data_IF_780167242829
#
_entry.id   IF_780167242829
#
_cell.length_a   1.000
_cell.length_b   1.000
_cell.length_c   1.000
_cell.angle_alpha   90.00
_cell.angle_beta   90.00
_cell.angle_gamma   90.00
#
_symmetry.space_group_name_H-M   'P 1'
#
loop_
_entity.id
_entity.type
_entity.pdbx_description
1 polymer ?
#
# COMPACT_ATOMS: atom_id res chain seq x y z
N UNK A 1 -20.43 -0.80 85.73
CA UNK A 1 -21.82 -0.52 85.43
C UNK A 1 -21.31 -1.17 83.79
N UNK A 2 -22.03 -2.13 82.89
CA UNK A 2 -21.73 -2.89 81.86
C UNK A 2 -22.48 -4.13 82.06
N UNK A 3 -23.35 -4.97 81.42
CA UNK A 3 -22.99 -4.47 79.70
C UNK A 3 -23.89 -4.57 78.72
N UNK A 4 -23.82 -4.61 77.26
CA UNK A 4 -24.08 -5.47 76.58
C UNK A 4 -24.41 -4.89 74.85
N UNK A 5 -23.43 -5.51 74.12
CA UNK A 5 -23.79 -5.67 72.69
C UNK A 5 -25.12 -6.92 72.32
N UNK A 6 -26.07 -6.35 70.94
CA UNK A 6 -25.25 -7.53 69.73
C UNK A 6 -25.41 -6.56 68.66
N UNK A 7 -25.06 -6.97 67.42
CA UNK A 7 -24.56 -8.23 66.68
C UNK A 7 -26.01 -8.32 65.41
N UNK A 8 -25.25 -8.27 64.11
CA UNK A 8 -26.09 -8.52 62.91
C UNK A 8 -26.26 -7.07 62.40
N UNK A 9 -26.14 -6.77 61.06
CA UNK A 9 -26.07 -7.41 59.95
C UNK A 9 -25.66 -6.83 58.23
N UNK A 10 -25.42 -7.85 57.90
CA UNK A 10 -25.38 -7.66 55.96
C UNK A 10 -24.85 -6.02 55.41
N UNK A 11 -23.70 -6.31 55.02
CA UNK A 11 -23.63 -6.42 53.04
C UNK A 11 -24.15 -4.95 52.51
N UNK A 12 -22.94 -4.31 52.31
CA UNK A 12 -22.71 -3.75 50.54
C UNK A 12 -21.77 -4.04 49.63
N UNK A 13 -21.75 -4.88 49.31
CA UNK A 13 -20.64 -5.11 48.15
C UNK A 13 -20.44 -3.70 47.41
N UNK A 14 -19.72 -2.88 47.72
CA UNK A 14 -19.47 -1.83 46.64
C UNK A 14 -18.48 -2.47 44.86
N UNK A 15 -19.31 -3.10 44.10
CA UNK A 15 -18.99 -3.22 43.42
C UNK A 15 -18.17 -2.04 42.32
N UNK A 16 -16.87 -2.56 42.80
CA UNK A 16 -15.90 -1.34 42.07
C UNK A 16 -15.91 -1.92 40.51
N UNK A 17 -16.84 -0.91 39.75
CA UNK A 17 -17.02 -0.77 38.47
C UNK A 17 -15.48 -0.56 37.87
N UNK A 18 -15.41 -1.39 37.21
CA UNK A 18 -13.99 -1.57 36.41
C UNK A 18 -14.49 -0.54 35.67
N UNK A 19 -13.24 0.63 35.21
CA UNK A 19 -13.21 1.82 34.48
C UNK A 19 -13.63 1.27 32.66
N UNK A 20 -14.76 1.59 32.82
CA UNK A 20 -15.15 1.88 31.19
C UNK A 20 -14.09 1.76 30.02
N UNK A 21 -13.40 0.86 29.54
CA UNK A 21 -12.45 0.99 28.23
C UNK A 21 -12.97 2.37 27.67
N UNK A 22 -12.25 3.40 27.50
CA UNK A 22 -12.20 4.62 27.20
C UNK A 22 -12.76 3.71 25.40
N UNK A 23 -12.73 3.55 25.11
CA UNK A 23 -13.16 3.54 23.15
C UNK A 23 -12.85 4.63 22.57
N UNK A 24 -11.78 4.97 22.73
CA UNK A 24 -10.41 6.38 21.92
C UNK A 24 -11.78 6.29 20.33
N UNK A 25 -12.56 7.46 20.35
CA UNK A 25 -12.48 7.98 18.90
C UNK A 25 -11.21 7.97 18.36
N UNK A 26 -11.24 6.69 17.31
CA UNK A 26 -10.10 6.43 16.72
C UNK A 26 -10.55 6.55 15.08
N UNK A 27 -10.46 8.19 15.13
CA UNK A 27 -10.11 8.69 13.46
C UNK A 27 -9.42 7.97 12.78
N UNK A 28 -10.06 6.96 11.16
CA UNK A 28 -9.36 6.50 10.79
C UNK A 28 -8.38 7.16 10.53
N UNK A 29 -6.47 6.47 10.87
CA UNK A 29 -5.68 7.01 10.53
C UNK A 29 -5.43 6.68 8.73
N UNK A 30 -5.30 8.29 8.38
CA UNK A 30 -5.37 7.82 6.71
C UNK A 30 -4.00 6.83 6.45
N UNK A 31 -4.56 5.38 5.35
CA UNK A 31 -3.77 4.47 5.44
C UNK A 31 -3.16 5.10 4.16
N UNK A 32 -1.50 4.66 4.19
CA UNK A 32 -1.03 4.79 2.85
C UNK A 32 -1.19 4.12 1.38
N UNK A 33 -1.45 4.65 0.61
CA UNK A 33 -1.82 3.62 -0.81
C UNK A 33 -0.64 2.56 -1.03
N UNK A 34 -1.01 1.16 -1.56
CA UNK A 34 -0.49 0.31 -1.99
C UNK A 34 1.36 1.01 -2.63
N UNK A 35 2.33 0.78 -2.13
CA UNK A 35 3.58 1.02 -2.70
C UNK A 35 3.87 0.48 -4.15
N UNK A 36 3.03 -0.42 -4.92
CA UNK A 36 2.89 -0.70 -6.14
C UNK A 36 2.23 -0.07 -6.67
N UNK A 37 1.02 1.01 -6.23
CA UNK A 37 0.34 1.98 -7.35
C UNK A 37 1.21 2.98 -7.68
N UNK A 38 1.83 3.34 -5.96
CA UNK A 38 2.69 4.98 -6.28
C UNK A 38 4.10 4.35 -6.85
N UNK A 39 4.20 3.04 -6.95
CA UNK A 39 5.49 2.91 -8.66
C UNK A 39 5.43 2.78 -9.57
N UNK A 40 3.93 2.52 -10.17
CA UNK A 40 2.96 2.58 -11.23
C UNK A 40 3.01 4.30 -11.70
N UNK A 41 2.64 5.49 -10.70
CA UNK A 41 2.31 6.64 -11.42
C UNK A 41 4.01 6.70 -11.26
N UNK A 42 4.78 6.86 -10.87
CA UNK A 42 6.00 7.62 -10.60
C UNK A 42 6.93 6.68 -12.08
N UNK A 43 6.34 5.18 -12.39
CA UNK A 43 7.23 4.79 -13.70
C UNK A 43 6.81 4.97 -15.07
N UNK A 44 5.56 5.49 -14.83
CA UNK A 44 4.67 6.17 -16.07
C UNK A 44 5.34 7.46 -16.24
N UNK A 45 5.71 8.59 -15.00
CA UNK A 45 5.98 9.75 -15.29
C UNK A 45 7.27 9.65 -15.77
N UNK A 46 8.10 8.70 -15.46
CA UNK A 46 9.59 8.64 -15.50
C UNK A 46 9.82 7.99 -17.29
N UNK A 47 9.13 7.22 -17.59
CA UNK A 47 9.23 6.80 -18.81
C UNK A 47 8.51 7.36 -19.56
N UNK A 48 7.37 8.22 -19.75
CA UNK A 48 6.41 8.84 -20.66
C UNK A 48 5.62 7.77 -21.86
N UNK A 49 5.79 6.57 -20.85
CA UNK A 49 5.13 5.66 -21.77
C UNK A 49 4.15 4.26 -20.51
N UNK A 50 2.78 3.84 -20.88
CA UNK A 50 2.43 2.72 -20.44
C UNK A 50 3.12 1.68 -20.85
N UNK A 51 3.48 1.71 -22.01
CA UNK A 51 4.15 -0.14 -22.45
C UNK A 51 5.71 0.21 -21.77
N UNK A 52 6.62 1.24 -21.91
CA UNK A 52 7.75 1.52 -21.56
C UNK A 52 8.11 1.13 -19.71
N UNK A 53 7.18 1.78 -18.86
CA UNK A 53 6.70 1.61 -17.52
C UNK A 53 6.32 0.23 -17.50
N UNK A 54 5.48 -0.71 -17.96
CA UNK A 54 5.54 -1.90 -17.90
C UNK A 54 6.48 -2.97 -18.05
N UNK A 55 7.55 -2.81 -18.84
CA UNK A 55 8.51 -3.46 -18.84
C UNK A 55 9.75 -3.32 -17.64
N UNK A 56 9.39 -2.17 -17.87
CA UNK A 56 10.29 -1.03 -16.35
C UNK A 56 9.93 -2.04 -15.17
N UNK A 57 8.64 -2.33 -14.44
CA UNK A 57 8.16 -3.18 -13.68
C UNK A 57 8.24 -4.88 -13.62
N UNK A 58 8.37 -5.43 -15.02
CA UNK A 58 8.29 -6.55 -15.03
C UNK A 58 6.85 -7.02 -15.41
N UNK A 59 5.94 -6.01 -15.77
CA UNK A 59 4.32 -6.37 -15.63
C UNK A 59 3.69 -6.30 -17.29
N UNK A 60 2.67 -6.50 -17.10
CA UNK A 60 1.98 -6.16 -18.33
C UNK A 60 0.77 -4.53 -18.17
N UNK A 61 0.86 -4.19 -19.38
CA UNK A 61 0.16 -2.52 -19.49
C UNK A 61 -0.97 -2.35 -18.89
N UNK A 62 -1.78 -3.70 -18.99
CA UNK A 62 -3.22 -3.64 -18.57
C UNK A 62 -2.94 -3.70 -16.58
N UNK A 63 -1.48 -4.29 -16.10
CA UNK A 63 -1.65 -4.02 -14.83
C UNK A 63 -1.13 -2.52 -14.22
N UNK A 64 0.00 -2.22 -15.02
CA UNK A 64 0.00 -0.52 -14.88
C UNK A 64 -0.80 0.00 -14.69
N UNK A 65 -1.72 0.27 -15.79
CA UNK A 65 -3.73 1.01 -15.87
C UNK A 65 -3.97 0.26 -14.68
N UNK A 66 -4.34 -0.93 -14.38
CA UNK A 66 -5.01 -1.52 -12.99
C UNK A 66 -4.36 -0.30 -11.65
N UNK A 67 -3.70 -0.68 -11.76
CA UNK A 67 -2.67 -0.06 -10.15
C UNK A 67 -2.99 1.47 -10.36
N UNK A 68 -2.86 2.32 -11.27
CA UNK A 68 -3.04 3.92 -11.22
C UNK A 68 -4.46 3.76 -10.99
N UNK A 69 -5.64 3.30 -11.61
CA UNK A 69 -7.09 3.07 -11.11
C UNK A 69 -7.23 3.32 -9.69
N UNK A 70 -6.18 2.22 -9.11
CA UNK A 70 -6.77 1.85 -7.80
C UNK A 70 -6.06 3.00 -7.10
N UNK A 71 -4.46 3.97 -7.35
CA UNK A 71 -4.36 4.93 -6.91
C UNK A 71 -5.14 5.80 -6.81
N UNK A 72 -5.80 6.31 -8.04
CA UNK A 72 -6.68 7.32 -7.66
C UNK A 72 -7.90 7.19 -7.30
N UNK A 73 -8.38 5.82 -6.94
CA UNK A 73 -9.40 5.95 -5.90
C UNK A 73 -9.03 5.75 -4.81
N UNK A 74 -8.12 5.54 -4.45
CA UNK A 74 -7.27 5.62 -3.16
C UNK A 74 -7.42 7.08 -2.50
N UNK A 75 -6.82 7.20 -3.18
CA UNK A 75 -6.66 8.99 -3.31
C UNK A 75 -7.87 9.37 -3.34
N UNK A 76 -8.81 9.34 -3.94
CA UNK A 76 -10.14 10.35 -4.20
C UNK A 76 -9.85 11.39 -5.62
N UNK A 77 -8.57 11.10 -6.40
CA UNK A 77 -8.31 12.04 -7.22
C UNK A 77 -7.90 11.49 -8.44
N UNK A 78 -8.02 12.72 -9.68
CA UNK A 78 -7.75 11.78 -11.20
C UNK A 78 -6.24 12.79 -10.93
N UNK A 79 -5.04 11.77 -11.28
CA UNK A 79 -4.08 11.58 -11.31
C UNK A 79 -3.74 12.16 -12.73
N UNK A 80 -3.91 11.24 -13.82
CA UNK A 80 -3.44 11.10 -15.18
C UNK A 80 -4.79 10.88 -15.95
N UNK A 81 -4.87 11.97 -17.11
CA UNK A 81 -5.86 11.75 -18.02
C UNK A 81 -5.28 11.03 -19.68
N UNK A 82 -6.29 10.42 -19.64
CA UNK A 82 -6.10 9.76 -21.22
C UNK A 82 -6.42 10.67 -22.71
N UNK A 83 -5.29 10.66 -23.22
CA UNK A 83 -5.63 11.66 -24.19
C UNK A 83 -7.07 10.73 -25.74
N UNK A 84 -7.79 11.67 -25.86
CA UNK A 84 -8.89 11.28 -26.04
C UNK A 84 -8.63 10.77 -27.96
N UNK A 85 -7.36 11.59 -28.56
CA UNK A 85 -7.11 11.07 -29.72
C UNK A 85 -6.25 10.20 -30.06
N UNK A 86 -5.49 9.76 -29.08
CA UNK A 86 -4.75 8.81 -29.05
C UNK A 86 -4.48 7.99 -27.32
N UNK A 87 -5.28 6.73 -27.44
CA UNK A 87 -4.86 6.10 -26.13
C UNK A 87 -3.53 5.42 -25.60
N UNK A 88 -2.65 5.51 -26.49
CA UNK A 88 -1.24 5.65 -26.10
C UNK A 88 -0.94 6.88 -25.35
N UNK A 89 -1.52 7.73 -25.27
CA UNK A 89 -1.04 8.89 -24.88
C UNK A 89 -1.78 9.89 -23.46
N UNK A 90 -0.63 9.84 -22.57
CA UNK A 90 -1.51 10.36 -21.19
C UNK A 90 -0.88 12.16 -21.17
N UNK A 91 -1.77 12.52 -20.48
CA UNK A 91 -1.40 13.80 -19.67
C UNK A 91 -1.33 13.84 -18.25
N UNK A 92 -0.43 13.95 -17.62
CA UNK A 92 -0.44 14.25 -15.77
C UNK A 92 -1.17 15.12 -15.73
N UNK A 93 -2.11 15.40 -14.76
CA UNK A 93 -2.78 16.38 -13.99
C UNK A 93 -1.64 17.07 -12.73
N UNK A 94 -1.61 18.61 -12.72
CA UNK A 94 -0.87 19.71 -11.76
C UNK A 94 -0.33 18.07 -10.70
N UNK A 95 -1.42 17.69 -9.86
CA UNK A 95 -1.18 16.99 -8.62
C UNK A 95 -0.65 15.17 -9.08
N UNK A 96 -1.21 14.88 -10.06
CA UNK A 96 -0.26 13.48 -10.34
C UNK A 96 1.16 13.84 -10.86
N UNK A 97 1.80 15.15 -11.49
CA UNK A 97 2.91 15.28 -11.94
C UNK A 97 3.79 15.74 -10.51
N UNK A 98 3.45 16.15 -9.85
CA UNK A 98 3.75 17.08 -8.28
C UNK A 98 4.23 15.42 -7.31
N UNK A 99 3.17 14.85 -7.66
CA UNK A 99 3.24 13.50 -6.75
C UNK A 99 3.96 12.97 -7.14
N UNK A 100 4.62 12.49 -8.57
CA UNK A 100 5.34 11.46 -9.27
C UNK A 100 6.88 12.26 -9.18
N UNK A 101 6.68 13.56 -9.12
CA UNK A 101 7.95 14.37 -8.84
C UNK A 101 8.72 13.75 -6.98
N UNK A 102 7.80 13.80 -6.41
CA UNK A 102 7.88 13.74 -5.11
C UNK A 102 8.06 11.87 -4.94
N UNK A 103 7.42 11.42 -5.36
CA UNK A 103 7.83 9.57 -5.09
C UNK A 103 8.50 9.27 -6.20
N UNK A 104 9.37 9.89 -6.78
CA UNK A 104 10.84 9.35 -7.55
C UNK A 104 11.50 9.99 -6.25
N UNK A 105 11.69 11.10 -6.31
CA UNK A 105 13.08 11.33 -4.94
C UNK A 105 12.74 10.66 -3.84
N UNK A 106 12.23 10.11 -3.12
CA UNK A 106 11.81 9.08 -2.16
C UNK A 106 12.12 7.67 -2.51
N UNK A 107 11.60 7.57 -3.55
CA UNK A 107 12.16 6.18 -4.15
C UNK A 107 13.66 5.62 -4.43
N UNK A 108 13.90 6.90 -4.99
CA UNK A 108 15.36 6.75 -5.20
C UNK A 108 16.24 6.90 -4.16
N UNK A 109 15.87 7.58 -2.97
CA UNK A 109 16.37 7.45 -1.49
C UNK A 109 16.18 6.31 -0.72
N UNK A 110 15.26 5.57 -0.97
CA UNK A 110 14.62 4.29 -0.43
C UNK A 110 16.06 3.29 -1.01
N UNK A 111 16.33 3.29 -2.58
CA UNK A 111 16.82 2.42 -3.39
C UNK A 111 18.10 2.51 -3.08
N UNK A 112 18.77 3.65 -2.37
CA UNK A 112 20.06 3.94 -1.99
C UNK A 112 20.56 3.67 -0.61
N UNK A 113 19.45 3.31 0.50
CA UNK A 113 19.47 2.82 1.80
C UNK A 113 18.79 1.76 1.82
N UNK A 114 18.36 1.02 0.60
CA UNK A 114 18.43 -1.00 0.59
C UNK A 114 19.90 -1.48 0.99
N UNK A 115 20.05 -2.16 1.54
CA UNK A 115 21.21 -3.31 2.10
C UNK A 115 21.67 -3.78 0.80
N UNK A 116 23.11 -3.98 0.22
CA UNK A 116 23.80 -4.10 -0.96
C UNK A 116 23.49 -5.51 -1.26
N UNK A 117 22.95 -6.39 -0.26
CA UNK A 117 22.74 -8.30 -0.10
C UNK A 117 20.65 -8.34 -0.05
N UNK A 118 20.46 -7.31 0.32
CA UNK A 118 18.92 -7.50 0.21
C UNK A 118 18.27 -7.07 -0.82
N UNK A 119 19.14 -6.43 -1.86
CA UNK A 119 18.89 -6.26 -3.40
C UNK A 119 17.99 -8.05 -3.79
N UNK A 120 16.95 -7.86 -4.23
CA UNK A 120 16.78 -9.03 -4.77
C UNK A 120 17.53 -9.43 -6.20
N UNK A 121 17.99 -10.48 -5.92
CA UNK A 121 18.88 -10.64 -6.97
C UNK A 121 17.88 -11.69 -8.09
N UNK A 122 17.90 -10.84 -9.43
CA UNK A 122 16.69 -11.51 -10.41
C UNK A 122 17.20 -13.28 -10.38
N UNK A 123 17.00 -14.14 -9.65
CA UNK A 123 17.18 -15.40 -9.64
C UNK A 123 16.26 -16.30 -10.40
N UNK A 124 16.50 -15.82 -11.82
CA UNK A 124 16.11 -16.38 -13.19
C UNK A 124 16.46 -18.09 -13.18
N UNK A 125 15.06 -18.48 -12.58
CA UNK A 125 15.04 -20.01 -12.30
C UNK A 125 15.09 -20.68 -13.95
N UNK A 126 15.98 -20.61 -14.46
CA UNK A 126 15.96 -21.53 -15.78
C UNK A 126 15.01 -22.97 -15.91
N UNK A 127 13.82 -22.63 -16.38
CA UNK A 127 12.97 -24.00 -16.25
C UNK A 127 13.67 -24.68 -17.72
N UNK A 128 14.80 -25.82 -16.87
CA UNK A 128 14.86 -27.12 -18.21
C UNK A 128 13.71 -27.41 -18.04
N UNK A 129 13.00 -27.47 -19.61
CA UNK A 129 12.32 -28.10 -20.44
C UNK A 129 12.83 -29.21 -20.78
N UNK A 130 12.57 -30.40 -19.75
CA UNK A 130 13.08 -31.58 -20.32
C UNK A 130 12.51 -32.19 -21.67
N UNK A 131 13.22 -32.19 -22.37
CA UNK A 131 11.98 -33.21 -23.85
C UNK A 131 12.40 -34.36 -23.59
N UNK A 132 11.02 -34.83 -23.46
CA UNK A 132 10.78 -36.67 -24.05
C UNK A 132 9.84 -37.12 -24.82
N UNK A 133 10.78 -36.58 -25.96
CA UNK A 133 10.39 -37.12 -27.34
C UNK A 133 10.71 -38.58 -27.10
N UNK A 134 9.99 -39.27 -27.01
CA UNK A 134 10.12 -40.88 -27.36
C UNK A 134 9.20 -41.78 -26.55
N UNK A 135 8.31 -42.30 -26.99
CA UNK A 135 7.85 -43.41 -27.71
C UNK A 135 7.11 -44.12 -28.34
N UNK A 136 7.37 -44.64 -28.96
CA UNK A 136 6.53 -45.65 -30.23
C UNK A 136 5.67 -46.68 -29.80
#
# INVERSE_FOLDING_TARGET
MAPSLPSHALEDHVVVAAPKKSQGNQTPQPRLPALLHLCALESLHRTGSSRDAAIDQAVTVACVSQRLKALERELGQVLVIRSKTDARRFAFTREGRDLAVFLHGWLQELYQNIPEGAHIARRTRRVRTRGSAADL
#
